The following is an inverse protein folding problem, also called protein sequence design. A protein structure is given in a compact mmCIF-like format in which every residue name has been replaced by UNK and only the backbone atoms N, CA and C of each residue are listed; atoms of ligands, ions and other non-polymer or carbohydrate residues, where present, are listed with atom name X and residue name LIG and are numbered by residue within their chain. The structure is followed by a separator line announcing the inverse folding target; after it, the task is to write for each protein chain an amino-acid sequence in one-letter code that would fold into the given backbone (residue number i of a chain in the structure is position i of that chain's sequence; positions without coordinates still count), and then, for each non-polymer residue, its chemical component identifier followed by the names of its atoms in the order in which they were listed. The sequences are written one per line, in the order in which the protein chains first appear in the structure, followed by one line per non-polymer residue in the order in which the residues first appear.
data_IF_891486539443
#
_entry.id   IF_891486539443
#
_cell.length_a   1.000
_cell.length_b   1.000
_cell.length_c   1.000
_cell.angle_alpha   90.00
_cell.angle_beta   90.00
_cell.angle_gamma   90.00
#
_symmetry.space_group_name_H-M   'P 1'
#
loop_
_entity.id
_entity.type
_entity.pdbx_description
1 polymer ?
#
# COMPACT_ATOMS: atom_id res chain seq x y z
N UNK A 1 -8.36 -10.76 1.17
CA UNK A 1 -7.12 -10.90 0.74
C UNK A 1 -5.62 -12.00 0.79
N UNK A 2 -6.38 -12.66 0.00
CA UNK A 2 -5.46 -14.08 -0.59
C UNK A 2 -4.02 -13.47 -1.83
N UNK A 3 -4.62 -12.62 -2.48
CA UNK A 3 -3.80 -12.35 -3.23
C UNK A 3 -2.32 -11.89 -2.67
N UNK A 4 -2.33 -11.02 -1.61
CA UNK A 4 -1.27 -10.99 -0.95
C UNK A 4 -0.55 -12.01 -0.21
N UNK A 5 -1.78 -12.58 0.37
CA UNK A 5 -0.63 -14.07 0.77
C UNK A 5 -0.32 -14.73 -0.08
N UNK A 6 -0.88 -15.22 -1.08
CA UNK A 6 -0.41 -15.71 -1.95
C UNK A 6 1.22 -15.51 -2.98
N UNK A 7 1.03 -13.81 -2.63
CA UNK A 7 2.59 -13.19 -3.15
C UNK A 7 3.63 -12.98 -2.25
N UNK A 8 2.97 -13.13 -0.97
CA UNK A 8 4.58 -13.37 0.07
C UNK A 8 5.52 -12.84 0.45
N UNK A 9 5.15 -11.67 0.13
CA UNK A 9 6.43 -10.64 0.37
C UNK A 9 7.35 -11.05 1.50
N UNK A 10 8.92 -10.70 1.47
CA UNK A 10 9.85 -10.88 2.36
C UNK A 10 10.27 -9.50 2.79
N UNK A 11 10.57 -9.43 4.45
CA UNK A 11 11.07 -7.49 4.53
C UNK A 11 12.42 -7.75 3.84
N UNK A 12 13.17 -6.94 2.97
CA UNK A 12 14.06 -6.12 2.53
C UNK A 12 13.88 -5.85 1.01
N UNK A 13 12.18 -6.76 0.57
CA UNK A 13 12.12 -6.73 -0.98
C UNK A 13 11.57 -5.49 -1.51
N UNK A 14 11.90 -5.54 -2.71
CA UNK A 14 10.92 -4.64 -3.66
C UNK A 14 9.80 -4.75 -4.58
N UNK A 15 8.65 -4.56 -3.63
CA UNK A 15 7.35 -4.66 -4.28
C UNK A 15 6.66 -3.41 -5.01
N UNK A 16 6.07 -3.77 -5.85
CA UNK A 16 4.91 -3.21 -6.89
C UNK A 16 3.69 -3.98 -6.42
N UNK A 17 2.67 -3.10 -6.29
CA UNK A 17 1.04 -3.02 -6.22
C UNK A 17 0.52 -2.16 -7.34
N UNK A 18 0.26 -2.84 -8.70
CA UNK A 18 0.01 -2.01 -9.90
C UNK A 18 -1.27 -1.49 -9.88
N UNK A 19 -2.17 -1.88 -9.30
CA UNK A 19 -3.84 -1.70 -9.30
C UNK A 19 -4.06 -1.68 -7.64
N UNK A 20 -3.46 -0.62 -6.93
CA UNK A 20 -3.45 -0.86 -5.40
C UNK A 20 -4.77 -0.18 -4.70
N UNK A 21 -5.43 0.83 -5.39
CA UNK A 21 -6.91 1.02 -4.76
C UNK A 21 -7.47 0.35 -4.42
N UNK A 22 -8.54 0.21 -3.17
CA UNK A 22 -8.29 1.35 -2.22
C UNK A 22 -6.84 1.48 -0.87
N UNK A 23 -6.12 -0.07 -1.36
CA UNK A 23 -4.79 -0.09 -0.64
C UNK A 23 -5.36 -1.80 0.38
N UNK A 24 -6.18 -1.88 0.55
CA UNK A 24 -6.77 -3.28 1.25
C UNK A 24 -5.13 -4.33 1.23
N UNK A 25 -4.89 -4.74 -0.17
CA UNK A 25 -3.72 -5.37 -0.33
C UNK A 25 -2.26 -4.93 -0.20
N UNK A 26 -2.30 -3.90 -0.49
CA UNK A 26 -0.69 -2.87 -0.30
C UNK A 26 -0.82 -2.63 1.48
N UNK A 27 -1.71 -2.59 2.49
CA UNK A 27 -1.51 -2.40 3.85
C UNK A 27 -1.28 -3.80 4.03
N UNK A 28 -1.69 -4.81 3.72
CA UNK A 28 -1.63 -6.55 3.76
C UNK A 28 -0.22 -6.45 3.72
N UNK A 29 0.41 -5.96 2.15
CA UNK A 29 1.81 -6.53 2.10
C UNK A 29 2.90 -5.88 2.62
N UNK A 30 2.45 -4.47 3.16
CA UNK A 30 3.22 -4.00 4.42
C UNK A 30 3.10 -4.55 5.58
N UNK A 31 2.07 -5.25 6.14
CA UNK A 31 2.32 -5.49 7.07
C UNK A 31 3.09 -6.89 7.15
N UNK A 32 3.07 -8.04 6.17
CA UNK A 32 4.25 -8.73 5.89
C UNK A 32 5.97 -7.84 6.05
N UNK A 33 5.79 -7.61 5.49
CA UNK A 33 7.34 -6.66 5.16
C UNK A 33 7.94 -5.67 6.18
N UNK A 34 7.22 -5.72 7.42
CA UNK A 34 7.58 -4.81 8.63
C UNK A 34 8.39 -3.53 8.24
N UNK A 35 7.39 -2.74 7.80
CA UNK A 35 8.10 -1.23 6.78
C UNK A 35 9.69 -1.71 6.68
N UNK A 36 10.15 -2.66 6.17
CA UNK A 36 11.37 -2.99 5.68
C UNK A 36 11.26 -3.55 3.72
N UNK A 37 12.12 -2.34 3.22
CA UNK A 37 12.21 -2.38 1.77
C UNK A 37 11.15 -1.05 1.10
N UNK A 38 10.71 -1.63 -0.36
CA UNK A 38 10.06 -0.54 -0.21
C UNK A 38 8.70 -0.59 -1.06
N UNK A 39 7.61 -0.63 -0.91
CA UNK A 39 6.22 -0.98 -1.77
C UNK A 39 6.29 0.19 -2.46
N UNK A 40 6.12 0.08 -4.20
CA UNK A 40 5.62 1.08 -4.66
C UNK A 40 4.36 0.41 -5.21
N UNK A 41 2.81 1.61 -4.80
CA UNK A 41 1.93 1.57 -4.56
C UNK A 41 1.08 1.91 -5.91
N UNK A 42 0.46 2.15 -6.82
CA UNK A 42 0.16 2.80 -8.07
C UNK A 42 -1.57 2.17 -7.98
N UNK A 43 -1.88 3.54 -8.41
CA UNK A 43 -3.77 3.28 -9.47
C UNK A 43 -3.53 4.62 -10.39
N UNK A 44 -4.29 4.08 -11.56
CA UNK A 44 -4.72 4.84 -12.47
C UNK A 44 -5.16 6.25 -12.21
N UNK A 45 -6.16 5.73 -11.31
CA UNK A 45 -7.10 6.74 -10.60
C UNK A 45 -7.10 7.79 -9.80
N UNK A 46 -6.67 9.15 -10.12
CA UNK A 46 -6.33 9.96 -9.39
C UNK A 46 -7.42 10.27 -8.08
N UNK A 47 -8.48 9.76 -8.02
CA UNK A 47 -9.56 10.01 -7.34
C UNK A 47 -9.61 8.02 -6.22
N UNK A 48 -9.14 7.65 -6.62
CA UNK A 48 -8.90 5.92 -6.24
C UNK A 48 -7.43 6.05 -4.64
N UNK A 49 -6.02 7.08 -5.43
CA UNK A 49 -5.20 7.60 -5.19
C UNK A 49 -5.08 7.60 -3.67
N UNK A 50 -6.23 9.24 -3.38
CA UNK A 50 -6.90 9.31 -1.99
C UNK A 50 -6.84 8.65 -1.20
N UNK A 51 -7.72 7.26 -1.28
CA UNK A 51 -7.92 6.43 -0.34
C UNK A 51 -7.17 5.53 -0.27
N UNK A 52 -6.11 5.24 -0.80
CA UNK A 52 -4.98 4.66 -0.82
C UNK A 52 -3.86 5.45 0.13
N UNK A 53 -3.64 6.42 -0.19
CA UNK A 53 -2.81 7.38 0.67
C UNK A 53 -3.86 7.28 1.73
N UNK A 54 -4.74 7.56 2.30
CA UNK A 54 -5.49 7.36 3.26
C UNK A 54 -5.03 5.97 4.38
N UNK A 55 -5.52 5.15 4.13
CA UNK A 55 -5.18 3.52 4.71
C UNK A 55 -4.00 3.29 4.63
N UNK A 56 -2.91 3.98 3.87
CA UNK A 56 -1.57 3.68 3.87
C UNK A 56 -1.23 3.99 5.53
N UNK A 57 -1.75 5.28 5.32
CA UNK A 57 -0.73 6.20 6.54
C UNK A 57 -1.50 5.87 7.94
N UNK A 58 -3.08 5.54 7.73
CA UNK A 58 -3.87 4.69 8.94
C UNK A 58 -2.96 3.31 9.58
N UNK A 59 -2.57 2.80 8.85
CA UNK A 59 -1.52 1.41 8.75
C UNK A 59 -0.37 1.66 9.30
N UNK A 60 -0.17 3.50 9.71
CA UNK A 60 1.45 3.58 9.69
C UNK A 60 2.57 2.95 8.92
N UNK A 61 2.22 2.51 7.61
CA UNK A 61 3.42 2.15 6.89
C UNK A 61 4.38 3.06 6.20
N UNK A 62 5.21 3.52 6.83
CA UNK A 62 6.51 4.17 6.08
C UNK A 62 7.39 3.82 4.89
N UNK A 63 7.39 2.78 4.44
CA UNK A 63 7.77 2.00 3.40
C UNK A 63 7.71 1.88 2.01
N UNK A 64 6.31 2.84 1.57
CA UNK A 64 5.33 3.02 0.78
C UNK A 64 5.66 4.15 -0.11
N UNK A 65 5.73 4.05 -1.75
CA UNK A 65 5.69 4.95 -2.43
C UNK A 65 4.43 4.93 -3.03
N UNK A 66 3.54 6.31 -3.14
CA UNK A 66 2.23 5.86 -3.95
C UNK A 66 2.50 6.80 -5.36
N UNK A 67 2.08 6.19 -6.40
CA UNK A 67 2.00 6.66 -7.70
C UNK A 67 0.83 6.81 -8.22
N UNK A 68 0.42 7.97 -9.49
CA UNK A 68 -0.67 7.99 -10.09
C UNK A 68 -0.03 7.73 -11.77
N UNK A 69 0.23 6.90 -12.07
CA UNK A 69 1.34 6.68 -13.41
C UNK A 69 0.25 5.26 -14.07
N UNK A 70 0.45 5.33 -15.61
CA UNK A 70 0.11 3.95 -16.57
C UNK A 70 1.16 3.17 -16.20
N UNK A 71 0.86 1.71 -16.52
CA UNK A 71 1.71 1.07 -16.45
C UNK A 71 2.65 0.80 -17.42
N UNK A 72 2.19 1.59 -18.68
CA UNK A 72 3.61 2.15 -19.58
C UNK A 72 4.79 2.99 -19.36
N UNK A 73 3.88 3.62 -18.15
CA UNK A 73 5.15 4.66 -17.87
C UNK A 73 5.98 4.09 -16.83
N UNK A 74 5.16 3.42 -15.93
CA UNK A 74 6.36 2.59 -14.72
C UNK A 74 7.06 1.82 -15.28
N UNK A 75 6.80 1.03 -16.51
CA UNK A 75 8.03 0.31 -17.07
C UNK A 75 9.45 1.14 -17.46
N UNK A 76 9.38 2.54 -18.16
CA UNK A 76 10.32 3.05 -18.37
C UNK A 76 11.22 3.35 -17.17
N UNK A 77 10.62 3.41 -16.01
CA UNK A 77 11.14 3.88 -15.19
C UNK A 77 11.79 2.64 -14.13
N UNK A 78 11.47 1.74 -14.17
CA UNK A 78 11.26 0.23 -12.99
C UNK A 78 11.92 -0.74 -13.82
N UNK A 79 12.46 -0.67 -14.94
CA UNK A 79 12.78 -2.44 -15.84
C UNK A 79 13.80 -3.49 -14.50
N UNK A 80 12.65 -4.39 -14.63
CA UNK A 80 13.70 -5.35 -13.98
C UNK A 80 14.15 -4.91 -12.53
N UNK A 81 13.15 -4.46 -11.89
CA UNK A 81 13.64 -3.76 -10.48
C UNK A 81 12.70 -4.22 -9.20
N UNK A 82 11.48 -4.70 -9.49
CA UNK A 82 10.95 -5.53 -8.70
C UNK A 82 10.73 -7.22 -8.22
N UNK A 83 11.12 -7.56 -7.00
CA UNK A 83 11.12 -8.95 -6.68
C UNK A 83 9.84 -9.72 -6.79
N UNK A 84 9.29 -8.67 -6.60
CA UNK A 84 7.46 -9.18 -6.45
C UNK A 84 6.12 -8.01 -6.80
N UNK A 85 5.87 -8.57 -7.95
CA UNK A 85 4.50 -7.75 -8.46
C UNK A 85 2.96 -8.68 -7.85
N UNK A 86 2.07 -7.60 -7.72
CA UNK A 86 0.48 -8.04 -7.20
C UNK A 86 0.19 -7.20 -8.39
N UNK A 87 -0.72 -7.99 -8.95
CA UNK A 87 -1.71 -7.78 -10.25
C UNK A 87 -3.36 -7.85 -9.53
N UNK A 88 -3.71 -7.11 -8.96
CA UNK A 88 -5.34 -7.33 -8.92
C UNK A 88 -6.24 -6.03 -9.84
N UNK A 89 -6.33 -6.61 -11.27
CA UNK A 89 -6.41 -5.84 -12.01
C UNK A 89 -8.20 -5.91 -12.42
N UNK A 90 -8.18 -4.87 -13.10
CA UNK A 90 -9.80 -4.46 -13.50
C UNK A 90 -10.02 -5.53 -14.28
N UNK A 91 -11.32 -6.15 -14.06
CA UNK A 91 -11.82 -7.49 -14.32
C UNK A 91 -13.62 -6.61 -14.69
N UNK A 92 -14.57 -7.90 -15.37
CA UNK A 92 -15.65 -7.58 -15.45
C UNK A 92 -16.37 -7.60 -13.89
N UNK A 93 -16.20 -8.29 -12.65
CA UNK A 93 -16.25 -7.75 -11.68
C UNK A 93 -17.36 -8.76 -11.17
N UNK A 94 -17.79 -9.93 -11.83
CA UNK A 94 -19.45 -11.14 -11.26
C UNK A 94 -18.83 -11.44 -9.99
N UNK A 95 -17.92 -11.82 -9.38
CA UNK A 95 -17.75 -11.91 -8.63
C UNK A 95 -18.33 -10.84 -7.28
N UNK A 96 -18.31 -9.59 -7.32
CA UNK A 96 -18.66 -8.38 -6.62
C UNK A 96 -20.40 -8.33 -6.65
N UNK A 97 -21.25 -8.73 -7.50
CA UNK A 97 -22.53 -8.84 -7.75
C UNK A 97 -23.22 -8.74 -6.49
N UNK A 98 -23.14 -9.50 -5.37
CA UNK A 98 -23.93 -9.36 -4.17
C UNK A 98 -23.17 -8.34 -3.23
N UNK A 99 -21.87 -7.97 -3.29
CA UNK A 99 -22.03 -6.62 -2.34
C UNK A 99 -22.46 -5.62 -3.23
N UNK A 100 -22.20 -4.76 -4.96
CA UNK A 100 -21.79 -4.20 -5.03
C UNK A 100 -22.99 -4.07 -6.48
N UNK A 101 -24.05 -3.32 -6.21
CA UNK A 101 -25.46 -3.19 -7.33
C UNK A 101 -24.83 -2.46 -9.09
N UNK A 102 -23.88 -1.74 -8.77
CA UNK A 102 -23.15 -0.70 -9.83
C UNK A 102 -22.24 -1.84 -10.60
N UNK A 103 -21.71 -2.70 -10.02
CA UNK A 103 -20.94 -3.79 -10.78
C UNK A 103 -21.68 -4.65 -11.85
N UNK A 104 -22.99 -5.42 -10.99
CA UNK A 104 -23.73 -5.55 -11.59
C UNK A 104 -24.51 -5.11 -12.94
N UNK A 105 -24.47 -3.40 -13.03
CA UNK A 105 -24.72 -2.34 -13.88
C UNK A 105 -23.90 -2.33 -14.90
N UNK A 106 -22.57 -2.45 -14.18
CA UNK A 106 -21.32 -2.13 -15.06
C UNK A 106 -21.13 -3.02 -16.34
N UNK A 107 -21.07 -4.49 -15.40
CA UNK A 107 -21.26 -5.98 -16.30
C UNK A 107 -21.93 -5.67 -17.81
N UNK A 108 -22.71 -5.06 -17.56
CA UNK A 108 -23.72 -5.37 -19.07
C UNK A 108 -22.63 -4.12 -20.16
N UNK A 109 -21.86 -3.35 -19.86
CA UNK A 109 -21.30 -2.54 -20.55
C UNK A 109 -20.02 -2.98 -20.77
N UNK A 110 -19.10 -3.85 -20.55
CA UNK A 110 -17.86 -4.64 -20.18
C UNK A 110 -17.85 -5.71 -20.99
N UNK A 111 -17.68 -6.00 -21.96
CA UNK A 111 -17.08 -7.26 -22.75
C UNK A 111 -15.77 -7.61 -21.76
N UNK A 112 -16.26 -9.04 -21.40
CA UNK A 112 -14.59 -9.92 -20.87
C UNK A 112 -13.39 -9.84 -21.78
N UNK A 113 -13.56 -9.71 -23.25
CA UNK A 113 -12.64 -9.67 -24.25
C UNK A 113 -12.18 -8.33 -24.49
N UNK A 114 -12.24 -7.05 -23.85
CA UNK A 114 -12.01 -5.78 -23.29
C UNK A 114 -11.59 -6.14 -22.29
N UNK A 115 -11.81 -6.75 -21.24
CA UNK A 115 -11.14 -6.53 -20.02
C UNK A 115 -9.75 -7.67 -19.83
N UNK A 116 -9.73 -8.42 -20.89
CA UNK A 116 -8.49 -9.72 -21.30
C UNK A 116 -7.76 -8.87 -21.76
N UNK A 117 -7.82 -8.11 -22.33
CA UNK A 117 -7.05 -7.77 -23.84
C UNK A 117 -6.87 -6.31 -22.90
N UNK A 118 -7.01 -5.51 -21.90
CA UNK A 118 -6.56 -4.71 -21.00
C UNK A 118 -5.58 -5.18 -20.41
N UNK A 119 -6.07 -6.12 -19.60
CA UNK A 119 -4.98 -7.15 -18.46
C UNK A 119 -4.33 -7.66 -18.76
N UNK A 120 -3.79 -8.17 -20.49
CA UNK A 120 -2.60 -8.40 -21.21
C UNK A 120 -1.91 -7.23 -21.17
N UNK A 121 -2.03 -6.34 -21.65
CA UNK A 121 -1.18 -5.17 -21.55
C UNK A 121 -0.61 -4.74 -20.15
N UNK A 122 -1.65 -4.96 -19.04
CA UNK A 122 -1.01 -4.73 -17.93
C UNK A 122 0.32 -5.32 -17.28
N UNK A 123 -0.37 -7.11 -17.92
CA UNK A 123 0.50 -8.00 -17.64
C UNK A 123 1.97 -7.94 -18.05
N UNK A 124 1.87 -7.38 -19.47
CA UNK A 124 3.18 -7.25 -20.35
C UNK A 124 4.26 -5.85 -19.50
N UNK A 125 3.45 -4.67 -19.19
CA UNK A 125 4.25 -4.08 -18.24
C UNK A 125 5.13 -4.49 -16.98
N UNK A 126 3.71 -5.34 -16.31
CA UNK A 126 4.18 -5.74 -14.85
C UNK A 126 5.71 -7.12 -15.31
N UNK A 127 5.79 -7.75 -16.34
CA UNK A 127 6.71 -8.83 -16.81
C UNK A 127 7.93 -7.55 -17.32
N UNK A 128 7.94 -6.93 -17.84
CA UNK A 128 9.10 -6.21 -17.83
C UNK A 128 9.83 -5.61 -16.84
N UNK A 129 8.78 -4.95 -15.80
CA UNK A 129 9.59 -4.55 -14.19
C UNK A 129 10.07 -5.96 -13.32
N UNK A 130 8.92 -6.79 -13.72
CA UNK A 130 9.84 -7.99 -12.85
C UNK A 130 10.95 -8.01 -13.12
N UNK A 131 11.98 -8.74 -11.87
CA UNK A 131 13.27 -9.32 -11.80
C UNK A 131 13.48 -10.49 -12.30
N UNK A 132 14.32 -11.44 -12.95
CA UNK A 132 14.52 -12.76 -13.35
C UNK A 132 14.48 -13.76 -12.10
N UNK A 133 13.96 -14.45 -11.98
CA UNK A 133 13.50 -15.31 -10.66
C UNK A 133 12.56 -14.70 -9.61
N UNK A 134 11.93 -13.14 -10.43
CA UNK A 134 10.63 -12.46 -9.48
C UNK A 134 9.66 -13.08 -9.43
N UNK A 135 8.58 -12.99 -8.47
CA UNK A 135 7.41 -13.73 -8.18
C UNK A 135 6.11 -12.64 -8.58
N UNK A 136 5.52 -12.93 -9.29
CA UNK A 136 4.05 -12.31 -9.81
C UNK A 136 2.53 -13.12 -9.42
N UNK A 137 1.94 -12.34 -8.91
CA UNK A 137 0.55 -13.27 -8.51
C UNK A 137 -0.71 -11.57 -9.18
N UNK A 138 -0.93 -12.86 -9.79
CA UNK A 138 -2.27 -11.97 -10.85
C UNK A 138 -3.91 -12.50 -10.54
N UNK A 139 -4.35 -11.79 -10.10
CA UNK A 139 -5.92 -11.81 -9.61
C UNK A 139 -7.23 -11.09 -9.94
N UNK A 140 -8.20 -11.46 -10.05
CA UNK A 140 -9.41 -10.80 -10.60
C UNK A 140 -10.54 -11.35 -9.71
N UNK A 141 -11.61 -10.63 -9.85
CA UNK A 141 -12.77 -10.32 -9.12
C UNK A 141 -13.85 -11.47 -10.00
N UNK A 142 -13.67 -11.86 -11.17
CA UNK A 142 -14.84 -12.65 -11.96
C UNK A 142 -14.72 -13.58 -12.21
N UNK A 143 -15.27 -14.26 -12.38
CA UNK A 143 -15.52 -15.98 -12.94
C UNK A 143 -15.29 -16.17 -14.46
N UNK A 144 -14.96 -15.64 -15.20
CA UNK A 144 -15.02 -15.77 -17.02
C UNK A 144 -13.72 -16.05 -17.12
N UNK A 145 -13.34 -17.35 -17.57
CA UNK A 145 -12.23 -17.92 -18.10
C UNK A 145 -11.47 -16.70 -18.52
N UNK A 146 -12.09 -16.58 -19.73
CA UNK A 146 -11.09 -15.66 -20.47
C UNK A 146 -10.29 -14.39 -19.78
N UNK A 147 -10.81 -14.23 -18.68
CA UNK A 147 -10.17 -12.99 -17.94
C UNK A 147 -9.18 -13.94 -16.89
N UNK A 148 -8.77 -15.15 -16.53
CA UNK A 148 -8.76 -16.15 -15.73
C UNK A 148 -7.78 -17.17 -16.40
N UNK A 149 -8.29 -17.97 -16.67
CA UNK A 149 -7.85 -19.35 -16.90
C UNK A 149 -6.63 -19.03 -18.88
N UNK A 150 -7.52 -18.67 -19.38
CA UNK A 150 -6.87 -18.31 -20.92
C UNK A 150 -6.05 -17.15 -21.07
N UNK A 151 -6.40 -16.33 -20.08
CA UNK A 151 -5.03 -15.62 -19.76
C UNK A 151 -4.22 -15.93 -19.52
N UNK A 152 -3.80 -17.17 -18.35
CA UNK A 152 -3.14 -17.24 -17.49
C UNK A 152 -2.12 -18.38 -18.41
N UNK A 153 -3.16 -19.02 -19.78
CA UNK A 153 -2.16 -20.17 -20.65
C UNK A 153 -1.67 -18.55 -21.36
N UNK A 154 -2.37 -17.38 -21.95
CA UNK A 154 -1.81 -16.47 -23.05
C UNK A 154 -0.29 -16.21 -22.28
N UNK A 155 -0.32 -15.92 -20.83
CA UNK A 155 0.90 -15.48 -20.20
C UNK A 155 2.31 -16.30 -20.12
N UNK A 156 1.86 -17.60 -19.79
CA UNK A 156 3.18 -18.50 -20.11
C UNK A 156 3.40 -19.18 -21.61
N UNK A 157 2.60 -18.52 -22.61
CA UNK A 157 3.25 -19.27 -23.59
C UNK A 157 3.98 -18.20 -24.38
N UNK A 158 4.10 -16.43 -23.91
CA UNK A 158 4.28 -15.36 -24.46
C UNK A 158 5.08 -14.50 -23.73
N UNK A 159 5.28 -15.27 -22.76
CA UNK A 159 6.71 -14.84 -21.67
C UNK A 159 7.02 -16.28 -21.36
N UNK A 160 7.98 -15.68 -20.51
CA UNK A 160 8.85 -16.76 -19.61
C UNK A 160 8.53 -16.82 -18.14
N UNK A 161 7.16 -16.88 -18.23
CA UNK A 161 6.73 -17.09 -16.91
C UNK A 161 5.94 -18.87 -16.70
N UNK A 162 6.35 -19.04 -15.42
CA UNK A 162 5.52 -20.58 -14.99
C UNK A 162 4.95 -19.94 -13.51
N UNK A 163 3.73 -21.44 -13.65
CA UNK A 163 2.73 -20.79 -12.94
C UNK A 163 3.42 -22.02 -11.43
N UNK A 164 3.71 -21.31 -10.29
CA UNK A 164 3.61 -21.65 -8.76
C UNK A 164 2.95 -22.00 -8.18
N UNK A 165 2.70 -23.45 -8.51
CA UNK A 165 1.40 -23.75 -7.46
C UNK A 165 1.10 -23.59 -6.31
N UNK A 166 -0.35 -23.03 -6.52
CA UNK A 166 -0.56 -22.30 -4.93
C UNK A 166 -1.72 -23.48 -4.80
N UNK A 167 -1.65 -24.14 -3.21
CA UNK A 167 -1.74 -25.15 -2.46
C UNK A 167 -3.54 -24.65 -1.95
N UNK A 168 -4.64 -25.17 -2.00
CA UNK A 168 -5.85 -24.65 -1.74
C UNK A 168 -5.81 -24.42 -0.30
N UNK A 169 -6.68 -23.43 0.17
CA UNK A 169 -7.17 -23.23 1.61
C UNK A 169 -8.26 -21.71 1.41
N UNK A 170 -8.62 -22.06 2.55
CA UNK A 170 -9.88 -21.64 2.99
C UNK A 170 -11.29 -21.27 2.32
N UNK A 171 -11.32 -22.60 1.36
CA UNK A 171 -12.32 -22.72 0.46
C UNK A 171 -12.10 -22.95 -0.83
N UNK A 172 -10.60 -21.48 -1.18
CA UNK A 172 -10.63 -21.90 -2.25
C UNK A 172 -10.00 -23.52 -2.98
N UNK A 173 -10.49 -23.54 -4.37
CA UNK A 173 -10.47 -24.87 -5.02
C UNK A 173 -9.41 -24.45 -6.26
N UNK A 174 -8.64 -25.51 -6.71
CA UNK A 174 -7.96 -25.42 -7.90
C UNK A 174 -8.49 -24.63 -9.01
N UNK A 175 -8.36 -23.85 -10.00
CA UNK A 175 -8.66 -23.17 -11.82
C UNK A 175 -9.03 -24.08 -12.11
N UNK A 176 -9.50 -23.94 -13.59
CA UNK A 176 -10.27 -25.30 -13.96
C UNK A 176 -9.72 -24.98 -15.68
N UNK A 177 -8.83 -25.76 -15.37
CA UNK A 177 -7.89 -26.01 -17.27
C UNK A 177 -8.39 -26.48 -18.13
N UNK A 178 -9.77 -27.48 -17.74
CA UNK A 178 -10.57 -27.71 -18.85
C UNK A 178 -11.33 -26.40 -19.56
N UNK A 179 -10.96 -25.48 -18.84
CA UNK A 179 -12.58 -24.36 -19.74
C UNK A 179 -11.34 -23.91 -20.43
N UNK A 180 -10.38 -24.46 -20.86
CA UNK A 180 -9.14 -23.81 -21.80
C UNK A 180 -9.11 -24.72 -22.74
N UNK A 181 -8.47 -23.97 -23.65
CA UNK A 181 -8.22 -24.44 -25.17
C UNK A 181 -7.17 -25.96 -25.27
N UNK A 182 -6.68 -25.55 -24.71
CA UNK A 182 -5.08 -26.41 -24.09
C UNK A 182 -5.44 -27.85 -23.18
N UNK A 183 -6.55 -27.33 -23.00
CA UNK A 183 -6.70 -27.91 -21.50
C UNK A 183 -5.44 -28.48 -20.50
N UNK A 184 -4.27 -27.68 -20.58
CA UNK A 184 -3.01 -27.81 -19.91
C UNK A 184 -3.36 -27.92 -18.32
N UNK A 185 -2.88 -29.19 -17.45
CA UNK A 185 -3.24 -29.18 -16.61
C UNK A 185 -2.18 -28.56 -15.55
N UNK A 186 -1.11 -27.74 -15.91
CA UNK A 186 -0.65 -26.94 -14.85
C UNK A 186 -1.59 -25.53 -14.72
N UNK A 187 -2.63 -25.47 -15.67
CA UNK A 187 -3.18 -24.33 -15.52
C UNK A 187 -3.94 -24.51 -14.26
N UNK A 188 -4.19 -25.76 -13.38
CA UNK A 188 -4.93 -26.11 -12.15
C UNK A 188 -4.07 -25.48 -11.17
N UNK A 189 -2.73 -24.98 -11.51
CA UNK A 189 -1.86 -24.78 -10.25
C UNK A 189 -2.77 -22.81 -9.55
N UNK A 190 -3.20 -22.71 -10.32
CA UNK A 190 -4.39 -21.27 -9.95
C UNK A 190 -5.50 -21.87 -9.01
N UNK A 191 -6.10 -20.56 -8.11
CA UNK A 191 -7.07 -20.83 -7.27
C UNK A 191 -8.22 -20.33 -7.69
N UNK A 192 -9.77 -20.84 -7.09
CA UNK A 192 -11.15 -19.64 -7.33
C UNK A 192 -11.63 -20.21 -6.28
N UNK A 193 -12.37 -18.97 -5.60
CA UNK A 193 -13.40 -18.73 -4.31
C UNK A 193 -14.40 -18.83 -4.90
N UNK A 194 -15.15 -19.51 -4.58
CA UNK A 194 -17.00 -19.92 -5.07
C UNK A 194 -17.95 -19.50 -3.98
N UNK A 195 -18.69 -18.32 -4.00
CA UNK A 195 -19.51 -17.75 -3.29
C UNK A 195 -20.57 -18.80 -2.50
N UNK A 196 -20.75 -19.76 -3.34
CA UNK A 196 -21.64 -20.49 -2.73
C UNK A 196 -20.94 -22.10 -1.39
N UNK A 197 -19.85 -22.02 -1.84
CA UNK A 197 -19.20 -22.87 -1.28
C UNK A 197 -18.16 -22.41 -0.42
N UNK A 198 -17.97 -21.22 -0.06
CA UNK A 198 -16.84 -20.70 1.06
C UNK A 198 -17.76 -19.09 1.71
N UNK A 199 -17.48 -18.47 2.67
CA UNK A 199 -17.40 -17.28 3.10
C UNK A 199 -16.58 -16.63 2.29
N UNK A 200 -17.18 -15.42 1.51
CA UNK A 200 -16.43 -14.72 0.71
C UNK A 200 -17.35 -13.94 -0.23
N UNK A 201 -16.96 -12.81 -1.26
CA UNK A 201 -16.75 -12.90 -2.74
C UNK A 201 -16.10 -13.45 -4.02
N UNK A 202 -16.33 -13.84 -5.26
CA UNK A 202 -15.61 -14.10 -5.92
C UNK A 202 -14.44 -14.03 -6.59
N UNK A 203 -13.48 -14.80 -6.42
CA UNK A 203 -12.17 -14.29 -6.47
C UNK A 203 -11.17 -15.29 -7.18
N UNK A 204 -10.45 -14.62 -8.36
CA UNK A 204 -9.32 -16.06 -9.15
C UNK A 204 -7.63 -15.63 -8.59
N UNK A 205 -7.18 -15.91 -8.40
CA UNK A 205 -5.73 -15.77 -8.48
C UNK A 205 -4.68 -16.69 -8.93
N UNK A 206 -3.63 -16.39 -9.50
CA UNK A 206 -2.70 -16.99 -9.85
C UNK A 206 -1.05 -16.41 -9.29
N UNK A 207 -0.47 -17.55 -9.37
CA UNK A 207 0.64 -17.11 -8.97
C UNK A 207 1.95 -17.39 -9.80
N UNK A 208 2.77 -16.53 -10.32
CA UNK A 208 3.74 -16.78 -11.64
C UNK A 208 5.70 -16.26 -11.47
N UNK A 209 6.07 -17.43 -11.47
CA UNK A 209 7.49 -16.90 -11.38
C UNK A 209 8.13 -16.54 -12.72
N UNK A 210 9.14 -14.88 -13.40
CA UNK A 210 9.46 -15.24 -14.00
C UNK A 210 10.92 -16.02 -14.18
N UNK A 211 11.31 -16.91 -15.35
CA UNK A 211 12.16 -17.43 -15.61
C UNK A 211 13.52 -16.27 -14.71
N UNK A 212 14.47 -17.60 -14.46
CA UNK A 212 15.97 -16.80 -14.38
C UNK A 212 16.51 -16.62 -13.01
N UNK A 213 17.87 -16.45 -12.42
CA UNK A 213 18.30 -16.78 -11.22
C UNK A 213 17.80 -15.16 -10.72
N UNK A 214 17.35 -15.44 -8.93
CA UNK A 214 17.40 -13.98 -8.41
C UNK A 214 18.66 -13.61 -8.07
N UNK A 215 18.13 -11.89 -7.97
CA UNK A 215 19.56 -11.28 -7.89
C UNK A 215 18.74 -10.55 -6.34
N UNK A 216 19.99 -10.45 -5.64
CA UNK A 216 19.81 -10.10 -4.22
C UNK A 216 19.83 -8.91 -4.34
N UNK A 217 19.08 -7.69 -3.40
CA UNK A 217 19.06 -6.43 -3.29
C UNK A 217 20.63 -5.98 -2.45
N UNK A 218 21.19 -5.16 -2.71
CA UNK A 218 22.11 -4.56 -2.53
C UNK A 218 21.53 -3.54 -0.66
N UNK A 219 21.93 -4.49 0.15
CA UNK A 219 21.72 -3.26 1.59
C UNK A 219 22.45 -2.02 1.23
N UNK A 220 21.55 -1.09 1.41
CA UNK A 220 21.70 0.60 1.40
C UNK A 220 21.42 0.78 2.71
N UNK A 221 22.59 1.05 3.22
CA UNK A 221 22.49 1.44 5.01
C UNK A 221 22.09 2.63 4.99
N UNK A 222 21.46 3.34 6.37
CA UNK A 222 20.72 4.15 6.37
C UNK A 222 21.39 5.40 6.74
N UNK A 223 21.80 6.20 5.99
CA UNK A 223 22.73 7.34 5.43
C UNK A 223 21.67 8.68 5.49
N UNK A 224 21.93 9.59 6.70
CA UNK A 224 21.41 10.88 6.67
C UNK A 224 21.68 11.63 5.16
N UNK A 225 20.48 12.17 4.73
CA UNK A 225 20.81 12.80 3.60
C UNK A 225 19.79 13.58 3.37
N UNK A 226 19.78 14.65 2.42
CA UNK A 226 18.77 15.95 1.58
C UNK A 226 18.48 15.91 0.52
N UNK A 227 17.56 16.02 0.05
CA UNK A 227 17.66 16.10 -1.41
C UNK A 227 17.59 17.42 -1.81
N UNK A 228 17.41 18.48 -1.20
CA UNK A 228 17.85 19.68 -1.57
C UNK A 228 18.02 20.81 -0.17
N UNK A 229 18.73 21.92 -0.16
CA UNK A 229 19.06 22.93 0.81
C UNK A 229 17.76 22.91 1.79
N UNK A 230 16.50 23.14 0.83
CA UNK A 230 15.39 23.39 1.60
C UNK A 230 14.82 22.21 2.27
N UNK A 231 15.06 20.96 1.81
CA UNK A 231 15.14 19.97 2.65
C UNK A 231 15.43 19.62 4.09
N UNK A 232 16.92 20.23 4.21
CA UNK A 232 17.96 20.21 5.16
C UNK A 232 16.94 21.04 5.71
N UNK A 233 16.87 22.24 5.69
CA UNK A 233 15.90 23.34 6.40
C UNK A 233 14.91 23.31 7.45
N UNK A 234 14.02 22.30 6.38
CA UNK A 234 12.90 21.71 6.85
C UNK A 234 13.05 20.05 7.67
N UNK A 235 14.33 19.62 7.74
CA UNK A 235 14.55 18.49 8.29
C UNK A 235 15.02 18.40 9.60
N UNK A 236 15.89 20.04 9.73
CA UNK A 236 16.27 20.39 10.80
C UNK A 236 15.16 21.48 11.58
N UNK A 237 14.20 21.72 11.49
CA UNK A 237 12.45 22.43 12.30
C UNK A 237 12.33 20.71 12.69
N UNK A 238 12.35 19.97 11.68
CA UNK A 238 11.67 18.56 12.13
C UNK A 238 12.67 17.78 12.99
N UNK A 239 13.77 18.49 13.04
CA UNK A 239 14.77 17.55 14.41
C UNK A 239 14.58 18.29 15.85
N UNK A 240 14.51 19.84 15.41
CA UNK A 240 13.82 20.08 16.80
C UNK A 240 12.26 20.03 18.04
N UNK A 241 11.60 19.70 16.49
CA UNK A 241 10.44 19.29 16.97
C UNK A 241 10.47 18.22 17.51
N UNK A 242 11.30 16.93 17.03
CA UNK A 242 11.49 15.43 17.45
C UNK A 242 12.32 15.93 19.14
N UNK A 243 13.09 16.30 18.90
CA UNK A 243 13.92 16.90 20.18
C UNK A 243 13.61 17.03 21.33
N UNK A 244 12.19 17.83 21.36
CA UNK A 244 11.25 18.07 22.27
C UNK A 244 10.43 17.12 22.56
N UNK A 245 9.64 16.43 21.55
CA UNK A 245 8.36 15.61 21.83
C UNK A 245 8.35 14.11 21.44
N UNK A 246 9.79 13.54 21.37
CA UNK A 246 9.85 12.44 20.72
C UNK A 246 11.35 11.93 21.54
N UNK A 247 11.12 10.34 21.85
CA UNK A 247 12.52 9.45 22.03
C UNK A 247 12.98 9.05 21.19
N UNK A 248 12.88 8.89 19.93
CA UNK A 248 13.34 8.04 18.35
C UNK A 248 13.96 9.35 18.07
N UNK A 249 14.97 8.73 16.79
CA UNK A 249 15.43 9.42 16.34
C UNK A 249 14.77 8.90 14.51
N UNK A 250 14.62 9.64 14.03
CA UNK A 250 14.14 9.37 12.40
C UNK A 250 15.73 9.86 11.68
N UNK A 251 15.86 8.43 10.84
CA UNK A 251 17.52 8.79 9.98
C UNK A 251 16.51 7.93 9.00
N UNK A 252 17.67 8.68 7.62
CA UNK A 252 16.99 8.44 6.48
C UNK A 252 17.40 10.08 5.06
N UNK A 253 16.76 9.81 4.15
CA UNK A 253 16.64 10.64 3.30
C UNK A 253 15.23 11.74 3.62
N UNK A 254 15.45 12.97 3.35
CA UNK A 254 14.88 13.81 3.44
C UNK A 254 14.42 14.49 2.23
N UNK A 255 13.30 14.46 1.77
CA UNK A 255 12.89 15.12 0.48
C UNK A 255 11.60 16.36 1.07
N UNK A 256 11.97 17.34 0.08
CA UNK A 256 10.71 18.36 0.81
C UNK A 256 9.88 18.47 -0.71
N UNK A 257 8.51 18.23 -0.69
CA UNK A 257 7.41 18.54 -1.77
C UNK A 257 6.60 19.87 -1.74
N UNK A 258 7.15 20.91 -1.90
CA UNK A 258 5.76 22.64 -1.66
C UNK A 258 6.51 22.47 0.20
N UNK A 259 5.64 22.35 0.88
CA UNK A 259 5.74 22.50 2.44
C UNK A 259 5.86 21.28 3.31
N UNK A 260 5.50 20.03 2.21
CA UNK A 260 5.71 18.68 2.48
C UNK A 260 6.58 18.04 3.17
N UNK A 261 7.59 17.29 4.02
CA UNK A 261 8.47 16.65 4.34
C UNK A 261 8.43 15.65 4.77
N UNK A 262 9.08 14.73 4.09
CA UNK A 262 8.93 13.52 3.59
C UNK A 262 10.27 12.54 4.62
N UNK A 263 10.61 11.57 5.02
CA UNK A 263 11.85 10.49 4.78
C UNK A 263 11.17 9.83 4.05
N UNK A 264 11.90 9.47 2.78
CA UNK A 264 11.89 8.39 1.65
C UNK A 264 12.08 7.16 2.04
N UNK A 265 11.15 6.01 1.65
CA UNK A 265 11.93 4.35 2.01
C UNK A 265 12.78 4.10 1.36
N UNK A 266 13.12 2.83 1.66
CA UNK A 266 14.77 2.13 1.57
C UNK A 266 14.24 2.14 -0.20
N UNK A 267 15.45 1.89 -0.57
CA UNK A 267 15.67 1.99 -2.52
C UNK A 267 15.34 3.11 -3.03
N UNK A 268 14.62 4.19 -2.43
CA UNK A 268 14.10 5.38 -3.18
C UNK A 268 15.83 6.65 -2.50
N UNK A 269 16.05 6.69 -3.40
CA UNK A 269 17.44 7.41 -3.14
C UNK A 269 17.21 8.85 -4.15
N UNK A 270 16.18 8.98 -4.59
CA UNK A 270 15.75 10.14 -5.36
C UNK A 270 14.03 9.78 -5.60
N UNK A 271 13.47 11.59 -5.68
CA UNK A 271 12.04 11.08 -6.23
C UNK A 271 11.96 10.96 -7.94
N UNK A 272 11.47 9.88 -8.72
CA UNK A 272 11.65 10.07 -9.84
C UNK A 272 10.58 11.28 -10.72
N UNK A 273 10.60 11.70 -11.85
CA UNK A 273 10.08 12.68 -12.29
C UNK A 273 8.07 11.69 -12.74
N UNK A 274 7.79 11.68 -11.66
CA UNK A 274 6.11 11.27 -12.57
C UNK A 274 5.23 11.62 -11.24
N UNK A 275 3.72 11.52 -11.38
CA UNK A 275 3.32 11.89 -10.93
C UNK A 275 3.34 11.23 -9.61
N UNK A 276 3.20 11.25 -8.40
CA UNK A 276 3.38 10.70 -6.64
C UNK A 276 2.55 11.25 -5.95
N UNK A 277 1.94 10.59 -4.44
CA UNK A 277 1.52 11.33 -3.69
C UNK A 277 1.74 11.09 -2.14
N UNK A 278 2.52 10.16 -1.82
CA UNK A 278 3.50 9.72 -1.11
C UNK A 278 4.41 9.71 -1.42
N UNK A 279 5.77 9.34 -0.71
CA UNK A 279 6.93 9.05 -0.71
C UNK A 279 7.63 8.72 0.83
N UNK A 280 7.14 7.54 1.01
CA UNK A 280 8.13 7.11 1.95
C UNK A 280 7.11 7.49 3.46
N UNK A 281 7.83 7.73 5.12
CA UNK A 281 7.09 8.34 5.64
C UNK A 281 6.83 9.98 5.54
N UNK A 282 5.45 10.54 5.70
CA UNK A 282 5.06 11.86 5.90
C UNK A 282 5.03 12.07 7.42
N UNK A 283 6.05 13.30 7.54
CA UNK A 283 6.78 14.11 8.41
C UNK A 283 5.75 15.02 8.90
N UNK A 284 5.39 15.82 8.61
CA UNK A 284 4.89 16.87 8.61
C UNK A 284 4.96 18.24 7.69
N UNK A 285 4.58 19.28 7.81
CA UNK A 285 4.72 20.64 7.38
C UNK A 285 5.73 21.61 7.69
N UNK A 286 6.23 22.33 7.00
CA UNK A 286 7.50 23.18 7.01
C UNK A 286 7.07 24.14 6.63
N UNK A 287 6.59 25.50 7.11
CA UNK A 287 6.00 26.65 6.39
C UNK A 287 6.55 28.34 7.46
N UNK A 288 7.37 28.95 7.15
CA UNK A 288 7.52 29.80 7.62
C UNK A 288 8.57 29.39 8.99
N UNK A 289 9.65 28.96 8.79
CA UNK A 289 10.62 28.39 9.53
C UNK A 289 9.99 27.78 11.31
N UNK A 290 8.83 26.77 10.79
CA UNK A 290 8.05 26.35 11.88
C UNK A 290 7.36 25.03 11.25
N UNK A 291 7.43 24.08 11.94
CA UNK A 291 6.98 22.35 11.84
C UNK A 291 5.92 22.03 12.39
N UNK A 292 5.16 21.79 12.05
CA UNK A 292 3.78 21.02 12.61
C UNK A 292 3.62 19.33 11.96
N UNK A 293 3.53 18.70 13.00
CA UNK A 293 3.82 17.68 12.48
C UNK A 293 2.17 16.79 11.85
N UNK A 294 2.40 15.78 10.89
CA UNK A 294 1.21 15.02 10.47
C UNK A 294 0.94 13.91 11.44
N UNK A 295 -0.38 13.40 10.75
CA UNK A 295 -0.93 12.36 11.08
C UNK A 295 -0.99 11.07 10.95
N UNK A 296 0.07 10.97 9.84
CA UNK A 296 1.38 10.25 9.18
C UNK A 296 2.49 9.51 10.28
N UNK A 297 2.62 11.01 11.05
CA UNK A 297 4.26 10.17 11.86
C UNK A 297 3.65 10.05 13.39
N UNK A 298 2.36 10.78 13.44
CA UNK A 298 2.08 9.87 14.68
C UNK A 298 1.70 8.24 14.55
N UNK A 299 0.91 8.27 13.59
CA UNK A 299 0.59 6.43 13.16
C UNK A 299 1.45 5.30 12.89
N UNK A 300 3.19 5.70 12.40
CA UNK A 300 3.91 5.29 12.31
C UNK A 300 4.82 4.85 13.51
N UNK A 301 4.56 5.38 14.54
CA UNK A 301 5.34 5.53 15.94
C UNK A 301 4.70 4.21 16.89
N UNK A 302 5.36 4.12 18.01
CA UNK A 302 5.13 3.60 19.09
C UNK A 302 4.24 4.72 20.22
N UNK A 303 3.62 4.05 21.19
CA UNK A 303 3.47 4.79 22.49
C UNK A 303 5.08 5.92 23.54
N UNK A 304 6.21 4.34 23.26
CA UNK A 304 7.28 4.51 23.55
C UNK A 304 8.32 5.69 23.01
N UNK A 305 7.78 5.67 21.94
CA UNK A 305 8.54 6.92 20.79
C UNK A 305 8.52 8.43 21.22
N UNK A 306 7.26 8.55 22.09
CA UNK A 306 6.86 10.84 22.59
C UNK A 306 7.07 10.41 24.02
N UNK A 307 7.40 12.00 24.01
CA UNK A 307 7.47 12.08 25.60
C UNK A 307 6.67 12.27 26.25
N UNK A 308 5.04 12.62 25.40
CA UNK A 308 4.41 12.93 26.63
C UNK A 308 3.16 12.25 25.21
N UNK A 309 2.49 11.74 26.20
CA UNK A 309 1.40 11.03 25.61
C UNK A 309 -0.25 11.20 26.55
N UNK A 310 -0.95 11.28 26.04
CA UNK A 310 -2.86 11.26 26.29
C UNK A 310 -3.32 9.71 26.41
N UNK A 311 -3.56 9.38 27.17
CA UNK A 311 -4.09 8.20 27.26
C UNK A 311 -5.51 7.57 27.38
N UNK A 312 -6.02 6.77 26.81
CA UNK A 312 -7.49 6.64 26.90
C UNK A 312 -7.48 5.00 26.88
N UNK A 313 -8.31 5.00 28.29
CA UNK A 313 -8.52 3.09 28.57
C UNK A 313 -9.24 2.70 27.88
N UNK A 314 -9.45 1.51 27.14
CA UNK A 314 -11.05 0.75 27.32
C UNK A 314 -12.23 1.29 27.91
N UNK A 315 -12.92 1.78 26.83
CA UNK A 315 -14.51 2.22 26.94
C UNK A 315 -15.12 3.94 27.88
N UNK A 316 -13.43 4.52 27.96
CA UNK A 316 -13.06 5.75 27.76
C UNK A 316 -14.20 6.90 26.66
N UNK A 317 -14.84 7.88 26.93
CA UNK A 317 -15.69 8.52 25.74
C UNK A 317 -15.13 9.58 25.65
N UNK A 318 -13.80 9.39 25.99
CA UNK A 318 -13.13 10.69 25.64
C UNK A 318 -12.02 10.41 24.03
N UNK A 319 -12.28 8.98 24.05
CA UNK A 319 -11.74 8.51 22.47
C UNK A 319 -12.92 8.93 21.54
N UNK A 320 -13.58 8.63 21.97
CA UNK A 320 -15.23 9.08 20.38
C UNK A 320 -15.28 10.44 20.55
N UNK A 321 -14.82 11.24 21.23
CA UNK A 321 -15.02 12.59 21.13
C UNK A 321 -13.69 13.31 20.46
N UNK A 322 -12.67 12.83 21.05
CA UNK A 322 -11.54 12.54 20.19
C UNK A 322 -11.53 12.44 18.59
N UNK A 323 -11.82 11.31 18.06
CA UNK A 323 -12.25 10.76 16.94
C UNK A 323 -12.96 11.89 16.30
N UNK A 324 -14.00 12.39 17.18
CA UNK A 324 -14.89 13.71 16.04
C UNK A 324 -14.50 14.86 15.84
N UNK A 325 -13.30 15.05 16.69
CA UNK A 325 -12.97 16.47 16.40
C UNK A 325 -12.42 17.36 17.60
N UNK A 326 -13.30 16.93 18.63
CA UNK A 326 -13.89 17.95 19.95
C UNK A 326 -12.82 18.10 20.80
N UNK A 327 -12.52 18.98 21.25
CA UNK A 327 -11.76 19.63 22.27
C UNK A 327 -11.72 19.00 23.40
N UNK A 328 -10.73 18.32 24.32
CA UNK A 328 -10.64 17.69 25.22
C UNK A 328 -9.97 18.77 26.29
N UNK A 329 -10.33 18.19 27.81
CA UNK A 329 -8.84 18.61 28.75
C UNK A 329 -8.42 18.11 29.39
N UNK A 330 -7.33 18.35 29.72
CA UNK A 330 -6.52 17.90 30.75
C UNK A 330 -5.71 18.97 31.23
N UNK A 331 -5.46 18.26 32.05
CA UNK A 331 -3.88 18.99 33.59
C UNK A 331 -2.85 19.03 32.90
N UNK A 332 -1.56 19.40 32.80
CA UNK A 332 -0.56 18.82 32.10
C UNK A 332 0.18 20.19 31.48
N UNK A 333 1.27 19.87 30.91
CA UNK A 333 2.68 21.06 30.67
C UNK A 333 1.90 20.88 28.77
N UNK A 334 1.82 22.68 28.77
CA UNK A 334 1.60 22.54 27.72
C UNK A 334 2.70 22.44 26.01
N UNK A 335 2.43 21.99 24.88
CA UNK A 335 2.95 21.25 23.95
C UNK A 335 2.37 20.27 22.98
N UNK A 336 2.67 19.36 22.34
CA UNK A 336 2.55 18.36 21.91
C UNK A 336 2.40 17.44 22.51
N UNK A 337 1.58 16.85 22.14
CA UNK A 337 1.66 15.16 22.87
C UNK A 337 0.81 13.93 22.22
N UNK A 338 1.08 12.94 21.90
CA UNK A 338 0.22 12.02 21.18
C UNK A 338 -1.24 11.20 22.10
N UNK A 339 -1.52 11.34 21.32
CA UNK A 339 -3.19 10.57 22.17
C UNK A 339 -2.80 9.05 21.86
N UNK A 340 -3.33 8.21 22.74
CA UNK A 340 -3.22 6.86 22.83
C UNK A 340 -4.00 6.08 23.34
N UNK A 341 -4.90 5.04 22.62
CA UNK A 341 -5.73 4.16 22.76
C UNK A 341 -5.13 2.93 23.46
N UNK A 342 -4.93 2.65 24.85
CA UNK A 342 -4.33 1.89 25.50
C UNK A 342 -2.85 1.94 24.90
N UNK A 343 -2.28 0.80 23.88
CA UNK A 343 -0.74 1.28 23.90
C UNK A 343 -0.70 1.84 22.57
N UNK A 344 -1.38 1.69 21.42
CA UNK A 344 -2.00 2.43 20.22
C UNK A 344 -1.98 3.94 19.65
N UNK A 345 -0.95 4.12 19.37
CA UNK A 345 -1.03 5.65 19.10
C UNK A 345 -2.17 6.26 17.87
N UNK A 346 -3.21 7.16 18.57
CA UNK A 346 -4.69 7.36 17.64
C UNK A 346 -3.80 8.88 16.61
N UNK A 347 -3.06 9.69 17.40
CA UNK A 347 -3.01 11.02 16.71
C UNK A 347 -2.85 11.94 17.51
N UNK A 348 -2.66 13.67 17.22
CA UNK A 348 -2.18 14.80 17.83
C UNK A 348 -3.10 15.44 18.52
N UNK A 349 -2.30 16.08 19.69
CA UNK A 349 -3.26 17.08 20.30
C UNK A 349 -2.08 17.88 20.66
N UNK A 350 -2.65 19.18 20.88
CA UNK A 350 -1.72 20.35 20.80
C UNK A 350 -2.64 21.06 22.16
N UNK A 351 -1.05 20.75 23.86
CA UNK A 351 -2.12 21.52 24.88
C UNK A 351 -1.62 22.94 25.12
N UNK A 352 -3.00 23.90 25.35
CA UNK A 352 -2.45 24.95 25.05
C UNK A 352 -3.24 25.08 26.95
N UNK A 353 -2.97 25.86 28.33
CA UNK A 353 -3.43 25.68 29.24
C UNK A 353 -4.05 24.09 30.17
N UNK A 354 -5.11 24.32 30.06
CA UNK A 354 -6.33 22.97 30.47
C UNK A 354 -6.58 22.50 29.20
N UNK A 355 -6.82 22.91 28.10
CA UNK A 355 -7.37 22.86 27.24
C UNK A 355 -6.31 21.89 25.85
N UNK A 356 -6.89 20.99 25.72
CA UNK A 356 -6.03 19.91 24.38
C UNK A 356 -6.83 20.33 22.68
N UNK A 357 -6.16 21.22 22.42
CA UNK A 357 -6.38 21.22 20.64
C UNK A 357 -6.29 20.10 19.89
N UNK A 358 -7.41 19.65 19.50
CA UNK A 358 -7.83 18.50 18.61
C UNK A 358 -7.39 18.37 17.22
N UNK A 359 -5.78 17.70 17.08
CA UNK A 359 -5.49 17.66 15.93
C UNK A 359 -6.12 16.65 14.97
N UNK A 360 -6.84 15.72 15.09
CA UNK A 360 -7.00 14.67 14.11
C UNK A 360 -7.21 15.10 12.79
N UNK A 361 -7.10 14.54 11.73
CA UNK A 361 -7.76 15.02 10.55
C UNK A 361 -8.81 15.45 10.05
N UNK A 362 -9.81 16.22 9.42
CA UNK A 362 -11.03 16.70 9.05
C UNK A 362 -11.24 15.58 8.32
N UNK A 363 -10.67 14.93 7.54
CA UNK A 363 -11.48 13.49 6.29
C UNK A 363 -11.26 12.54 7.16
N UNK A 364 -10.88 12.23 8.40
CA UNK A 364 -10.88 10.87 8.95
C UNK A 364 -11.96 11.35 9.73
N UNK A 365 -12.24 12.14 10.60
CA UNK A 365 -13.11 12.25 12.02
C UNK A 365 -14.63 11.33 11.60
N UNK A 366 -14.99 10.61 12.66
CA UNK A 366 -15.96 10.05 13.01
C UNK A 366 -17.41 11.28 12.74
N UNK A 367 -18.32 10.25 11.70
CA UNK A 367 -19.38 11.25 11.76
C UNK A 367 -20.72 10.88 12.47
#
# INVERSE_FOLDING_TARGET
MMPAQALCPQPGEKVLDLCAAPGGKTTALGCRMQNKGLIVANDISPKRVKALVKNVELMGLTNTFIVNESPERLRQIYPEFFDRILLDVPCSGEGMFRKDREAAQSWSRYKSDECAAIQREIVKSAYEMLKPGGTMVYSTCTFNPRENEENIEFFIKNYELMIDKLEPIGGFEPSRSEWTQSKDPTLSGGLRLWPHKAEGEGHFVCRLIKKGNKKDNEEIGPELRYTSKEAEQAAQAFFEFAGENMNTVVQGIFHLKGSSLFKLPHYLNEVPHIKWEKAGLYLGEYKKGRFEPSQSLVMALKKEDFKRIIRFEKNDHNIIRYLKGETLFNDGENGFAAVCYEDFPLGWVKQDGQMLKNMYPKSWRMM
#
